data_IF_804800960846
#
_entry.id   IF_804800960846
#
_cell.length_a   1.000
_cell.length_b   1.000
_cell.length_c   1.000
_cell.angle_alpha   90.00
_cell.angle_beta   90.00
_cell.angle_gamma   90.00
#
_symmetry.space_group_name_H-M   'P 1'
#
loop_
_entity.id
_entity.type
_entity.pdbx_description
1 polymer ?
#
# COMPACT_ATOMS: atom_id res chain seq x y z
N UNK A 1 10.21 -11.82 -18.61
CA UNK A 1 9.14 -10.85 -17.82
C UNK A 1 8.06 -11.49 -16.89
N UNK A 2 8.35 -10.86 -15.82
CA UNK A 2 7.20 -11.21 -14.71
C UNK A 2 5.60 -10.75 -14.95
N UNK A 3 5.06 -11.55 -14.96
CA UNK A 3 3.48 -11.37 -14.65
C UNK A 3 3.22 -10.37 -13.61
N UNK A 4 3.95 -10.16 -12.48
CA UNK A 4 3.69 -9.14 -11.37
C UNK A 4 4.54 -7.97 -12.14
N UNK A 5 5.43 -7.70 -13.03
CA UNK A 5 5.77 -6.52 -13.17
C UNK A 5 5.46 -5.25 -13.77
N UNK A 6 4.17 -5.46 -14.01
CA UNK A 6 3.36 -4.12 -14.42
C UNK A 6 2.15 -3.56 -13.33
N UNK A 7 2.08 -4.57 -12.08
CA UNK A 7 1.81 -4.15 -11.03
C UNK A 7 2.97 -3.64 -9.95
N UNK A 8 3.97 -3.97 -10.35
CA UNK A 8 5.26 -3.27 -9.18
C UNK A 8 5.65 -1.50 -9.98
N UNK A 9 5.23 -2.00 -11.27
CA UNK A 9 5.53 -0.29 -11.88
C UNK A 9 4.57 0.83 -11.88
N UNK A 10 3.36 -0.09 -11.67
CA UNK A 10 2.14 0.79 -11.26
C UNK A 10 2.07 1.41 -10.06
N UNK A 11 2.24 0.71 -8.56
CA UNK A 11 2.65 0.92 -7.28
C UNK A 11 3.77 1.96 -7.48
N UNK A 12 4.91 1.73 -8.14
CA UNK A 12 6.34 2.67 -8.18
C UNK A 12 6.00 4.17 -8.40
N UNK A 13 4.47 3.86 -9.46
CA UNK A 13 4.73 5.28 -10.37
C UNK A 13 3.51 5.92 -9.36
N UNK A 14 2.90 5.23 -8.54
CA UNK A 14 1.42 6.30 -7.76
C UNK A 14 2.06 6.67 -6.52
N UNK A 15 3.42 5.92 -6.08
CA UNK A 15 4.30 6.58 -4.98
C UNK A 15 4.98 7.54 -5.34
N UNK A 16 5.87 7.50 -6.93
CA UNK A 16 6.40 8.91 -7.52
C UNK A 16 6.07 10.36 -7.26
N UNK A 17 4.60 9.85 -7.91
CA UNK A 17 3.60 10.98 -8.07
C UNK A 17 3.14 11.73 -7.10
N UNK A 18 2.89 10.99 -5.74
CA UNK A 18 2.73 11.77 -4.59
C UNK A 18 4.05 12.13 -4.30
N UNK A 19 5.38 11.83 -4.52
CA UNK A 19 6.24 12.45 -3.93
C UNK A 19 6.73 13.38 -4.44
N UNK A 20 6.20 13.70 -5.85
CA UNK A 20 6.21 14.94 -6.78
C UNK A 20 5.13 15.85 -7.05
N UNK A 21 4.15 15.82 -6.20
CA UNK A 21 2.76 16.41 -6.39
C UNK A 21 2.84 16.56 -4.69
N UNK A 22 3.45 18.11 -4.01
CA UNK A 22 2.92 18.25 -2.51
C UNK A 22 1.64 18.54 -2.18
N UNK A 23 0.95 17.85 -1.13
CA UNK A 23 -0.35 18.18 -0.64
C UNK A 23 -1.61 17.38 -0.42
N UNK A 24 -1.15 16.11 -0.87
CA UNK A 24 -2.03 15.12 -0.90
C UNK A 24 -2.60 14.73 0.67
N UNK A 25 -3.68 15.05 1.12
CA UNK A 25 -3.72 14.32 3.10
C UNK A 25 -3.33 12.91 3.18
N UNK A 26 -3.02 12.38 4.00
CA UNK A 26 -3.44 11.10 4.49
C UNK A 26 -4.23 10.21 4.23
N UNK A 27 -5.47 10.83 4.05
CA UNK A 27 -6.29 10.27 3.49
C UNK A 27 -6.36 9.61 2.22
N UNK A 28 -6.41 11.29 1.36
CA UNK A 28 -5.94 10.96 -0.15
C UNK A 28 -5.27 9.96 -1.03
N UNK A 29 -4.00 10.08 -0.29
CA UNK A 29 -3.00 8.86 -0.10
C UNK A 29 -3.24 7.60 0.33
N UNK A 30 -3.69 7.63 1.34
CA UNK A 30 -4.77 5.88 1.82
C UNK A 30 -5.67 5.19 0.92
N UNK A 31 -6.42 6.68 0.59
CA UNK A 31 -7.75 5.80 -0.49
C UNK A 31 -7.05 5.63 -1.97
N UNK A 32 -6.27 6.50 -2.34
CA UNK A 32 -5.55 6.03 -3.70
C UNK A 32 -4.82 4.63 -3.93
N UNK A 33 -4.21 4.47 -2.54
CA UNK A 33 -3.26 3.07 -1.90
C UNK A 33 -4.53 2.20 -2.40
N UNK A 34 -5.54 2.22 -1.23
CA UNK A 34 -6.48 1.41 -1.40
C UNK A 34 -7.29 0.90 -3.10
N UNK A 35 -7.48 1.98 -3.76
CA UNK A 35 -7.98 1.92 -5.39
C UNK A 35 -7.19 1.03 -5.94
N UNK A 36 -5.42 1.43 -5.97
CA UNK A 36 -4.87 0.45 -6.65
C UNK A 36 -5.27 -1.29 -5.75
N UNK A 37 -4.91 -1.51 -4.98
CA UNK A 37 -4.78 -2.33 -4.46
C UNK A 37 -6.33 -3.01 -4.58
N UNK A 38 -6.99 -2.53 -4.73
CA UNK A 38 -8.55 -3.01 -4.44
C UNK A 38 -8.53 -3.57 -6.65
N UNK A 39 -8.50 -2.75 -7.22
CA UNK A 39 -7.84 -2.92 -8.82
C UNK A 39 -6.90 -4.04 -9.06
N UNK A 40 -5.86 -4.87 -7.93
CA UNK A 40 -5.07 -5.80 -8.29
C UNK A 40 -5.21 -6.70 -7.46
N UNK A 41 -6.60 -6.76 -6.69
CA UNK A 41 -7.41 -7.88 -5.65
C UNK A 41 -6.47 -9.41 -6.02
N UNK A 42 -7.07 -9.58 -7.78
CA UNK A 42 -6.73 -10.92 -8.27
C UNK A 42 -5.05 -10.97 -8.11
N UNK A 43 -4.42 -10.10 -8.37
CA UNK A 43 -3.00 -10.63 -8.30
C UNK A 43 -2.36 -10.47 -7.40
N UNK A 44 -2.78 -9.40 -6.19
CA UNK A 44 -2.35 -9.48 -5.08
C UNK A 44 -2.11 -10.91 -4.53
N UNK A 45 -3.36 -11.75 -4.49
CA UNK A 45 -3.06 -13.02 -4.13
C UNK A 45 -2.26 -13.74 -4.58
N UNK A 46 -1.88 -13.87 -6.37
CA UNK A 46 -0.94 -14.56 -6.59
C UNK A 46 0.39 -13.88 -5.97
N UNK A 47 0.77 -12.57 -5.91
CA UNK A 47 1.88 -12.35 -4.96
C UNK A 47 2.18 -12.97 -3.61
N UNK A 48 0.93 -13.13 -2.95
CA UNK A 48 0.95 -14.00 -1.37
C UNK A 48 1.64 -15.32 -1.80
N UNK A 49 0.81 -15.84 -2.85
CA UNK A 49 0.72 -17.42 -3.03
C UNK A 49 2.75 -17.89 -3.80
N UNK A 50 2.82 -17.05 -4.42
CA UNK A 50 4.01 -17.71 -4.98
C UNK A 50 5.62 -16.44 -4.41
N UNK A 51 5.43 -15.93 -3.26
CA UNK A 51 6.25 -15.13 -2.24
C UNK A 51 7.60 -14.95 -2.59
N UNK A 52 8.18 -16.70 -2.62
CA UNK A 52 9.52 -17.24 -2.66
C UNK A 52 9.99 -17.17 -4.00
N UNK A 53 8.95 -17.20 -4.85
CA UNK A 53 9.30 -16.76 -6.69
C UNK A 53 10.03 -14.95 -6.46
N UNK A 54 9.14 -14.55 -6.15
CA UNK A 54 9.24 -12.84 -5.97
C UNK A 54 10.57 -12.68 -4.97
N UNK A 55 11.10 -13.31 -4.22
CA UNK A 55 11.74 -13.21 -3.60
C UNK A 55 13.25 -13.51 -4.44
N UNK A 56 13.27 -14.46 -4.83
CA UNK A 56 14.06 -14.59 -6.21
C UNK A 56 14.47 -13.71 -7.33
N UNK A 57 13.33 -12.93 -7.76
CA UNK A 57 13.01 -12.26 -8.63
C UNK A 57 13.74 -10.67 -7.60
N UNK A 58 14.05 -10.36 -6.58
CA UNK A 58 14.35 -9.10 -6.06
C UNK A 58 13.09 -8.13 -5.79
N UNK A 59 11.86 -8.18 -5.87
CA UNK A 59 10.55 -8.04 -5.93
C UNK A 59 9.99 -7.83 -4.51
N UNK A 60 10.85 -8.27 -3.88
CA UNK A 60 10.74 -7.88 -2.26
C UNK A 60 11.09 -7.19 -1.40
N UNK A 61 12.46 -6.31 -2.34
CA UNK A 61 12.84 -5.62 -1.37
C UNK A 61 12.38 -3.87 -2.24
N UNK A 62 11.90 -4.19 -3.26
CA UNK A 62 10.66 -2.65 -3.85
C UNK A 62 9.41 -2.69 -3.06
N UNK A 63 8.75 -3.63 -2.89
CA UNK A 63 7.46 -4.53 -1.85
C UNK A 63 7.83 -2.76 -0.57
N UNK A 64 9.26 -3.51 0.13
CA UNK A 64 9.82 -3.17 1.51
C UNK A 64 9.99 -1.91 1.24
N UNK A 65 10.45 -1.40 0.58
CA UNK A 65 11.24 0.41 0.43
C UNK A 65 9.71 1.13 -0.22
N UNK A 66 8.47 0.97 -0.81
CA UNK A 66 7.59 1.41 -0.77
C UNK A 66 6.96 1.53 0.65
N UNK A 67 6.68 1.04 1.79
CA UNK A 67 6.28 0.97 3.00
C UNK A 67 7.32 2.18 3.56
N UNK A 68 8.50 2.41 3.78
CA UNK A 68 9.00 3.31 3.89
C UNK A 68 8.80 4.63 2.98
N UNK A 69 8.11 4.63 2.05
CA UNK A 69 8.21 5.75 1.17
C UNK A 69 6.94 6.27 1.55
N UNK A 70 5.81 5.67 1.96
CA UNK A 70 4.46 5.83 2.54
C UNK A 70 4.80 6.16 3.53
N UNK A 71 5.26 5.59 4.20
CA UNK A 71 5.90 6.11 5.95
C UNK A 71 5.91 7.54 5.70
N UNK A 72 7.24 7.97 5.07
CA UNK A 72 7.66 9.38 5.30
C UNK A 72 6.73 10.40 4.39
N UNK A 73 6.14 10.07 3.23
CA UNK A 73 5.01 10.75 2.96
C UNK A 73 3.76 11.12 3.33
N UNK A 74 3.54 10.27 4.97
CA UNK A 74 2.49 10.73 5.84
C UNK A 74 3.31 11.20 6.99
N UNK A 75 4.11 11.30 7.36
CA UNK A 75 4.86 11.40 8.77
C UNK A 75 6.18 12.81 8.74
N UNK A 76 6.90 12.96 7.49
CA UNK A 76 7.69 13.52 6.80
C UNK A 76 8.61 12.73 6.30
N UNK A 77 10.17 13.45 6.03
CA UNK A 77 11.49 12.70 6.04
C UNK A 77 11.98 12.29 6.84
N UNK A 78 11.85 11.98 7.96
CA UNK A 78 12.45 11.62 9.51
C UNK A 78 11.34 10.82 10.22
N UNK A 79 10.73 9.79 9.97
CA UNK A 79 9.74 9.42 10.96
C UNK A 79 10.54 8.44 12.02
N UNK A 80 9.77 8.86 13.76
CA UNK A 80 10.13 8.13 14.68
C UNK A 80 10.04 6.61 14.33
N UNK A 81 10.73 5.54 15.09
CA UNK A 81 9.84 4.47 15.17
C UNK A 81 8.63 4.26 15.05
N UNK A 82 8.18 4.94 16.30
CA UNK A 82 6.54 4.52 16.64
C UNK A 82 5.71 4.77 15.19
N UNK A 83 6.09 6.30 14.58
CA UNK A 83 5.23 6.27 13.12
C UNK A 83 5.43 5.83 12.56
N UNK A 84 6.88 4.60 11.92
CA UNK A 84 6.95 4.01 10.64
C UNK A 84 6.39 3.33 11.25
N UNK A 85 6.24 2.48 12.45
CA UNK A 85 5.49 1.03 12.23
C UNK A 85 3.88 1.30 12.48
N UNK A 86 3.62 2.97 13.05
CA UNK A 86 1.78 2.85 12.53
C UNK A 86 2.16 2.77 11.22
N UNK A 87 2.64 3.06 9.91
CA UNK A 87 2.70 3.50 8.81
C UNK A 87 2.59 1.72 8.02
N UNK A 88 3.68 1.39 8.89
CA UNK A 88 3.54 -0.39 8.25
C UNK A 88 2.15 -0.92 8.56
N UNK A 89 1.67 -0.82 9.95
CA UNK A 89 0.69 -1.50 10.04
C UNK A 89 -0.70 -1.02 9.50
N UNK A 90 -0.63 -0.01 9.45
CA UNK A 90 -2.11 1.04 7.93
C UNK A 90 -1.93 0.78 6.84
N UNK A 91 -0.95 0.60 5.95
CA UNK A 91 -0.87 0.62 4.78
C UNK A 91 -0.85 -1.36 4.69
N UNK A 92 -0.24 -2.21 5.60
CA UNK A 92 -0.40 -3.64 5.42
C UNK A 92 -2.05 -3.82 5.60
N UNK A 93 -2.80 -3.47 6.99
CA UNK A 93 -3.93 -3.47 7.09
C UNK A 93 -5.27 -2.91 6.07
N UNK A 94 -4.27 -1.98 5.28
CA UNK A 94 -5.29 -1.80 4.60
C UNK A 94 -5.45 -2.70 3.06
N UNK A 95 -3.95 -2.87 2.60
CA UNK A 95 -3.77 -3.76 1.17
C UNK A 95 -4.50 -4.95 2.00
N UNK A 96 -4.52 -5.75 3.14
CA UNK A 96 -5.03 -7.10 3.37
C UNK A 96 -6.47 -7.27 3.56
N UNK A 97 -6.93 -6.16 3.98
CA UNK A 97 -8.49 -5.81 3.20
C UNK A 97 -8.96 -6.08 2.14
N UNK A 98 -7.82 -5.78 1.18
CA UNK A 98 -8.56 -6.05 0.09
C UNK A 98 -8.42 -7.48 -0.08
N UNK A 99 -7.79 -8.51 0.22
CA UNK A 99 -7.49 -9.99 0.10
C UNK A 99 -8.70 -10.78 1.12
N UNK A 100 -8.41 -10.32 2.23
CA UNK A 100 -9.28 -10.28 3.44
C UNK A 100 -11.47 -10.46 3.04
N UNK A 101 -11.46 -9.54 2.38
CA UNK A 101 -12.85 -9.05 1.98
C UNK A 101 -13.24 -9.37 0.21
N UNK A 102 -12.81 -10.20 -0.28
CA UNK A 102 -13.31 -10.14 -1.59
C UNK A 102 -14.45 -9.69 -2.43
N UNK A 103 -15.47 -10.00 -1.35
CA UNK A 103 -17.25 -9.74 -1.69
C UNK A 103 -17.46 -8.80 -1.21
N UNK A 104 -16.84 -8.30 -0.91
CA UNK A 104 -17.53 -6.44 0.00
C UNK A 104 -17.54 -5.51 -1.77
N UNK A 105 -18.30 -5.18 -1.45
CA UNK A 105 -18.30 -3.70 -2.14
C UNK A 105 -17.36 -2.26 -2.15
N UNK A 106 -16.61 -2.06 -2.92
CA UNK A 106 -15.86 -0.98 -3.35
C UNK A 106 -15.65 -0.10 -2.36
N UNK A 107 -16.61 0.64 -2.72
CA UNK A 107 -17.08 2.01 -1.60
C UNK A 107 -17.19 1.81 -0.20
N UNK A 108 -17.75 0.76 0.19
CA UNK A 108 -17.75 0.29 1.69
C UNK A 108 -16.76 -0.14 2.28
N UNK A 109 -16.01 -1.28 1.27
CA UNK A 109 -14.50 -1.53 1.66
C UNK A 109 -13.65 -0.62 1.96
N UNK A 110 -13.81 0.69 1.05
CA UNK A 110 -12.73 1.87 0.79
C UNK A 110 -13.07 2.45 2.13
N UNK A 111 -13.83 2.86 2.50
CA UNK A 111 -14.64 3.68 3.82
C UNK A 111 -14.06 2.99 4.99
N UNK A 112 -14.66 1.51 4.78
CA UNK A 112 -13.69 0.76 6.49
C UNK A 112 -12.38 0.84 6.41
N UNK A 113 -11.97 0.50 5.77
CA UNK A 113 -10.58 0.23 5.49
C UNK A 113 -9.46 1.67 5.17
N UNK A 114 -9.88 2.75 4.59
CA UNK A 114 -9.35 3.46 5.05
C UNK A 114 -9.64 4.32 6.68
N UNK A 115 -10.73 4.45 7.10
CA UNK A 115 -11.06 4.80 8.28
C UNK A 115 -9.98 3.85 9.29
N UNK A 116 -9.36 2.57 9.47
CA UNK A 116 -9.11 2.19 9.91
C UNK A 116 -7.31 1.64 9.70
N UNK A 117 -7.15 2.31 8.60
CA UNK A 117 -5.37 2.77 8.36
C UNK A 117 -5.73 4.13 9.12
N UNK A 118 -6.17 5.17 9.06
CA UNK A 118 -6.11 6.57 9.36
C UNK A 118 -6.26 6.22 10.88
N UNK A 119 -7.06 5.53 11.85
CA UNK A 119 -6.46 5.43 13.62
C UNK A 119 -5.68 4.70 13.44
N UNK A 120 -4.95 3.52 12.72
CA UNK A 120 -3.65 3.02 13.01
C UNK A 120 -2.39 4.10 12.79
N UNK A 121 -2.89 5.30 11.77
CA UNK A 121 -1.71 6.12 11.63
C UNK A 121 -1.91 7.37 12.88
N UNK A 122 -2.81 7.22 13.78
CA UNK A 122 -2.61 8.10 15.09
C UNK A 122 -3.76 9.66 14.34
N UNK A 123 -4.23 9.43 13.58
CA UNK A 123 -4.60 11.17 13.05
C UNK A 123 -6.06 11.25 12.38
#
# INVERSE_FOLDING_TARGET
RSIVQPLIDEGERFIANHECTPGATPRELLEGYFDYHYAHRGDLVLVVTELTTLADLGLIDQLLAWRDRLGKLVFGSRPTLEQSTRAVIAFGGLQDCCLQFPDTPHRKLRRASVDGALAALGI
#
